data_IF_849716452940
#
_entry.id   IF_849716452940
#
_cell.length_a   1.000
_cell.length_b   1.000
_cell.length_c   1.000
_cell.angle_alpha   90.00
_cell.angle_beta   90.00
_cell.angle_gamma   90.00
#
_symmetry.space_group_name_H-M   'P 1'
#
loop_
_entity.id
_entity.type
_entity.pdbx_description
1 polymer ?
#
# COMPACT_ATOMS: atom_id res chain seq x y z
N UNK A 1 38.58 28.72 16.43
CA UNK A 1 38.70 27.29 16.57
C UNK A 1 37.42 26.84 16.59
N UNK A 2 37.59 25.82 15.63
CA UNK A 2 37.85 24.71 14.71
C UNK A 2 36.85 24.64 13.55
N UNK A 3 37.36 24.17 12.05
CA UNK A 3 36.91 23.65 11.47
C UNK A 3 36.35 22.21 11.72
N UNK A 4 34.88 21.90 11.71
CA UNK A 4 34.41 20.71 11.50
C UNK A 4 35.03 19.63 10.02
N UNK A 5 35.88 18.64 10.26
CA UNK A 5 36.76 17.92 9.75
C UNK A 5 35.15 16.80 8.81
N UNK A 6 35.28 17.42 7.54
CA UNK A 6 34.31 16.56 6.53
C UNK A 6 35.25 15.54 6.37
N UNK A 7 35.14 14.23 6.75
CA UNK A 7 35.61 13.22 6.61
C UNK A 7 35.29 12.92 4.76
N UNK A 8 35.68 12.29 3.93
CA UNK A 8 35.42 12.21 2.62
C UNK A 8 35.12 10.81 2.80
N UNK A 9 33.93 10.36 2.00
CA UNK A 9 33.59 8.75 2.06
C UNK A 9 34.52 8.49 1.22
N UNK A 10 34.75 7.15 1.60
CA UNK A 10 35.63 6.74 -0.04
C UNK A 10 34.63 5.60 -0.71
N UNK A 11 35.17 5.52 -1.64
CA UNK A 11 34.05 4.84 -3.14
C UNK A 11 33.11 3.44 -2.59
N UNK A 12 34.36 2.81 -1.59
CA UNK A 12 33.20 1.68 -1.31
C UNK A 12 32.00 1.96 -0.42
N UNK A 13 31.91 3.13 0.83
CA UNK A 13 31.18 3.80 1.47
C UNK A 13 30.05 4.31 0.29
N UNK A 14 30.42 4.87 -0.63
CA UNK A 14 29.25 5.58 -1.38
C UNK A 14 28.51 4.68 -1.79
N UNK A 15 29.63 3.76 -2.07
CA UNK A 15 28.43 2.46 -3.28
C UNK A 15 27.48 1.83 -2.12
N UNK A 16 28.23 1.53 -0.59
CA UNK A 16 26.95 0.99 0.22
C UNK A 16 26.16 1.31 0.55
N UNK A 17 26.48 2.93 0.67
CA UNK A 17 25.03 4.03 1.07
C UNK A 17 24.07 4.46 -0.27
N UNK A 18 24.54 3.85 -1.84
CA UNK A 18 23.64 4.29 -2.66
C UNK A 18 22.77 2.90 -2.97
N UNK A 19 23.65 1.70 -2.77
CA UNK A 19 23.38 0.37 -2.08
C UNK A 19 21.66 -0.10 -0.98
N UNK A 20 22.29 0.93 0.11
CA UNK A 20 21.25 1.39 0.85
C UNK A 20 20.43 1.99 0.72
N UNK A 21 20.44 3.21 0.07
CA UNK A 21 20.09 4.00 -0.47
C UNK A 21 18.54 3.48 -1.28
N UNK A 22 19.13 2.40 -2.25
CA UNK A 22 18.22 1.85 -3.22
C UNK A 22 17.85 0.44 -2.94
N UNK A 23 17.84 -0.11 -1.83
CA UNK A 23 16.54 -0.91 -1.29
C UNK A 23 16.04 -0.32 -0.06
N UNK A 24 16.05 0.52 0.29
CA UNK A 24 14.87 1.30 0.75
C UNK A 24 14.23 2.20 0.13
N UNK A 25 14.68 2.73 -1.38
CA UNK A 25 13.83 2.95 -2.09
C UNK A 25 12.57 2.57 -2.77
N UNK A 26 11.24 3.13 -2.47
CA UNK A 26 9.81 2.83 -3.26
C UNK A 26 10.02 2.43 -4.58
N UNK A 27 9.19 0.57 -5.17
CA UNK A 27 9.57 0.71 -6.47
C UNK A 27 8.78 1.75 -7.08
N UNK A 28 9.33 2.89 -8.03
CA UNK A 28 8.78 3.80 -8.79
C UNK A 28 8.29 3.01 -10.44
N UNK A 29 8.74 2.13 -10.40
CA UNK A 29 8.67 1.03 -12.04
C UNK A 29 7.17 0.45 -11.82
N UNK A 30 6.19 1.10 -11.09
CA UNK A 30 4.77 0.37 -11.01
C UNK A 30 3.91 0.85 -12.64
N UNK A 31 3.14 0.49 -12.81
CA UNK A 31 2.33 0.76 -14.19
C UNK A 31 1.48 2.05 -13.47
N UNK A 32 1.03 2.03 -12.37
CA UNK A 32 -0.17 2.46 -11.51
C UNK A 32 0.95 4.16 -11.51
N UNK A 33 2.18 4.26 -11.26
CA UNK A 33 3.27 5.25 -10.63
C UNK A 33 2.94 6.64 -12.67
N UNK A 34 2.72 5.38 -13.81
CA UNK A 34 2.71 5.93 -14.85
C UNK A 34 1.73 7.12 -14.63
N UNK A 35 0.54 6.76 -14.42
CA UNK A 35 -0.79 7.73 -14.31
C UNK A 35 -0.72 8.78 -13.10
N UNK A 36 -0.30 8.83 -11.82
CA UNK A 36 -0.14 9.33 -11.14
C UNK A 36 1.37 8.51 -10.40
N UNK A 37 1.92 9.33 -10.36
CA UNK A 37 3.71 9.52 -9.44
C UNK A 37 3.94 9.98 -8.40
N UNK A 38 4.55 9.90 -7.45
CA UNK A 38 4.96 9.67 -6.17
C UNK A 38 5.46 10.78 -5.52
N UNK A 39 5.83 12.18 -6.48
CA UNK A 39 5.91 13.29 -7.22
C UNK A 39 5.61 14.17 -7.20
N UNK A 40 3.56 13.51 -7.70
CA UNK A 40 2.76 14.69 -8.42
C UNK A 40 2.72 14.65 -9.86
N UNK A 41 3.84 14.07 -10.50
CA UNK A 41 3.55 13.71 -11.68
C UNK A 41 2.90 12.94 -11.94
N UNK A 42 3.12 12.33 -13.15
CA UNK A 42 2.39 11.38 -14.20
C UNK A 42 1.49 11.95 -15.64
N UNK A 43 0.49 11.24 -15.97
CA UNK A 43 0.11 11.44 -17.10
C UNK A 43 -1.56 12.35 -16.73
N UNK A 44 -2.04 11.62 -15.43
CA UNK A 44 -3.12 12.07 -15.30
C UNK A 44 -3.58 13.36 -14.47
N UNK A 45 -2.09 13.27 -14.16
CA UNK A 45 -1.86 14.40 -13.30
C UNK A 45 -2.02 15.69 -14.11
N UNK A 46 -0.66 15.73 -15.58
CA UNK A 46 -0.67 15.99 -16.51
C UNK A 46 -2.52 16.90 -16.89
N UNK A 47 -3.11 15.96 -17.35
CA UNK A 47 -4.48 16.14 -17.69
C UNK A 47 -5.16 17.01 -16.46
N UNK A 48 -5.56 16.66 -15.67
CA UNK A 48 -6.29 17.33 -14.39
C UNK A 48 -5.51 18.77 -14.10
N UNK A 49 -4.25 18.93 -14.30
CA UNK A 49 -3.80 20.21 -14.33
C UNK A 49 -4.41 21.16 -15.58
N UNK A 50 -4.61 20.37 -16.50
CA UNK A 50 -4.74 20.97 -18.40
C UNK A 50 -6.45 21.28 -17.79
N UNK A 51 -7.29 20.39 -17.37
CA UNK A 51 -8.73 20.80 -16.64
C UNK A 51 -9.16 21.25 -15.75
N UNK A 52 -8.55 21.53 -14.90
CA UNK A 52 -8.32 22.48 -13.81
C UNK A 52 -8.14 24.19 -14.61
N UNK A 53 -7.54 24.07 -15.61
CA UNK A 53 -6.90 25.42 -15.54
C UNK A 53 -8.35 25.81 -16.66
N UNK A 54 -8.45 24.95 -17.34
CA UNK A 54 -9.61 24.97 -18.62
C UNK A 54 -10.97 25.35 -18.10
N UNK A 55 -11.02 24.75 -17.12
CA UNK A 55 -12.48 23.71 -16.47
C UNK A 55 -12.82 22.71 -16.89
N UNK A 56 -12.25 22.50 -18.07
CA UNK A 56 -13.17 21.14 -19.00
C UNK A 56 -12.04 20.23 -18.75
N UNK A 57 -13.07 19.20 -18.15
CA UNK A 57 -12.60 17.63 -17.21
C UNK A 57 -13.43 16.65 -19.07
N UNK A 58 -13.83 16.79 -19.48
CA UNK A 58 -14.29 16.10 -20.41
C UNK A 58 -13.34 14.93 -21.04
N UNK A 59 -11.84 15.66 -21.24
CA UNK A 59 -10.76 14.60 -21.50
C UNK A 59 -10.15 13.46 -20.18
N UNK A 60 -10.10 14.57 -19.06
CA UNK A 60 -10.02 13.25 -18.21
C UNK A 60 -10.60 12.49 -17.71
N UNK A 61 -12.32 12.85 -17.90
CA UNK A 61 -13.48 11.96 -17.17
C UNK A 61 -13.47 10.74 -18.52
N UNK A 62 -12.67 11.05 -19.73
CA UNK A 62 -12.94 9.90 -20.74
C UNK A 62 -11.45 8.93 -20.57
N UNK A 63 -10.34 9.70 -20.10
CA UNK A 63 -9.00 9.01 -19.13
C UNK A 63 -9.07 8.04 -18.61
N UNK A 64 -9.80 8.48 -17.24
CA UNK A 64 -10.32 7.66 -16.55
C UNK A 64 -10.96 6.89 -16.75
N UNK A 65 -12.47 6.87 -17.68
CA UNK A 65 -12.95 5.76 -17.65
C UNK A 65 -12.58 4.37 -18.58
N UNK A 66 -11.64 4.95 -19.57
CA UNK A 66 -10.78 4.07 -20.80
C UNK A 66 -9.86 3.45 -19.78
N UNK A 67 -8.91 3.86 -18.85
CA UNK A 67 -7.88 3.64 -18.52
C UNK A 67 -7.86 2.57 -17.37
N UNK A 68 -8.32 3.27 -16.34
CA UNK A 68 -9.11 3.02 -14.83
C UNK A 68 -9.18 1.30 -14.96
N UNK A 69 -10.67 0.63 -15.89
CA UNK A 69 -10.82 -1.04 -15.85
C UNK A 69 -9.52 -2.09 -16.16
N UNK A 70 -8.34 -1.66 -16.81
CA UNK A 70 -7.22 -2.54 -16.88
C UNK A 70 -6.94 -2.34 -15.13
N UNK A 71 -7.08 -2.16 -14.34
CA UNK A 71 -6.57 -1.95 -12.68
C UNK A 71 -7.66 -2.61 -11.87
N UNK A 72 -8.91 -2.72 -12.77
CA UNK A 72 -9.78 -3.12 -11.67
C UNK A 72 -10.13 -4.74 -11.34
N UNK A 73 -10.49 -4.82 -10.54
CA UNK A 73 -11.26 -6.83 -10.26
C UNK A 73 -12.39 -6.50 -10.79
N UNK A 74 -12.52 -7.70 -11.67
CA UNK A 74 -13.58 -8.52 -12.03
C UNK A 74 -14.60 -8.01 -13.02
N UNK A 75 -13.99 -6.81 -13.69
CA UNK A 75 -14.97 -6.11 -14.89
C UNK A 75 -15.76 -5.07 -13.49
N UNK A 76 -14.66 -4.59 -13.06
CA UNK A 76 -15.05 -2.77 -11.57
C UNK A 76 -16.36 -3.46 -11.12
N UNK A 77 -16.52 -4.93 -10.73
CA UNK A 77 -17.28 -5.67 -9.48
C UNK A 77 -16.76 -5.80 -8.24
N UNK A 78 -15.49 -5.65 -8.49
CA UNK A 78 -14.24 -5.95 -6.80
C UNK A 78 -14.68 -7.72 -6.77
N UNK A 79 -13.96 -7.80 -6.06
CA UNK A 79 -13.71 -9.23 -5.61
C UNK A 79 -13.34 -9.44 -3.82
N UNK A 80 -14.12 -10.28 -3.36
CA UNK A 80 -13.96 -10.84 -1.83
C UNK A 80 -12.65 -11.82 -2.25
N UNK A 81 -11.97 -11.62 -0.93
CA UNK A 81 -10.40 -12.08 -0.66
C UNK A 81 -10.86 -12.75 0.55
N UNK A 82 -10.46 -13.71 1.10
CA UNK A 82 -10.13 -14.40 3.06
C UNK A 82 -8.91 -13.20 3.20
N UNK A 83 -9.41 -12.95 4.66
CA UNK A 83 -8.52 -12.52 5.01
C UNK A 83 -7.17 -12.84 5.52
N UNK A 84 -7.41 -14.19 5.57
CA UNK A 84 -5.72 -15.39 5.65
C UNK A 84 -5.21 -15.22 4.59
N UNK A 85 -5.82 -14.77 3.78
CA UNK A 85 -5.21 -15.01 1.90
C UNK A 85 -4.45 -13.55 1.99
N UNK A 86 -4.99 -12.43 2.28
CA UNK A 86 -4.36 -11.53 2.31
C UNK A 86 -3.00 -11.17 3.23
N UNK A 87 -3.67 -11.89 4.69
CA UNK A 87 -2.19 -12.11 5.97
C UNK A 87 -1.27 -12.87 4.82
N UNK A 88 -1.91 -14.33 4.46
CA UNK A 88 -0.23 -15.05 3.70
C UNK A 88 0.41 -13.88 2.55
N UNK A 89 -0.21 -13.25 1.58
CA UNK A 89 0.89 -12.77 0.88
C UNK A 89 1.17 -11.67 1.14
N UNK A 90 1.06 -10.79 2.54
CA UNK A 90 1.72 -10.08 3.13
C UNK A 90 2.93 -10.45 3.80
N UNK A 91 2.54 -11.58 4.50
CA UNK A 91 3.52 -12.88 5.62
C UNK A 91 5.12 -13.30 4.65
N UNK A 92 4.45 -13.34 3.12
CA UNK A 92 5.59 -13.56 1.89
C UNK A 92 6.42 -12.40 1.72
N UNK A 93 5.92 -11.47 1.75
CA UNK A 93 6.57 -10.30 1.27
C UNK A 93 7.62 -10.08 2.80
N UNK A 94 7.03 -10.41 3.97
CA UNK A 94 7.75 -10.30 4.97
C UNK A 94 9.12 -10.96 4.95
N UNK A 95 8.93 -12.63 4.89
CA UNK A 95 9.54 -13.23 4.85
C UNK A 95 10.59 -13.00 3.64
N UNK A 96 10.57 -12.69 2.59
CA UNK A 96 11.38 -12.16 1.27
C UNK A 96 12.02 -11.26 1.77
N UNK A 97 11.92 -10.43 2.46
CA UNK A 97 12.54 -9.14 2.86
C UNK A 97 13.74 -9.68 3.91
N UNK A 98 13.40 -10.71 5.21
CA UNK A 98 13.85 -11.18 5.94
C UNK A 98 15.05 -11.66 5.46
N UNK A 99 14.54 -12.81 4.55
CA UNK A 99 15.42 -13.47 3.54
C UNK A 99 16.66 -12.70 2.72
N UNK A 100 16.35 -11.89 2.19
CA UNK A 100 17.45 -10.92 1.78
C UNK A 100 18.29 -10.33 2.69
N UNK A 101 17.91 -9.93 4.01
CA UNK A 101 18.51 -9.11 5.19
C UNK A 101 19.80 -10.37 5.50
N UNK A 102 19.17 -11.47 5.95
CA UNK A 102 19.77 -12.51 6.15
C UNK A 102 21.09 -12.77 5.35
N UNK A 103 20.91 -13.42 4.23
CA UNK A 103 21.77 -13.05 2.90
C UNK A 103 23.03 -12.51 2.87
N UNK A 104 22.75 -11.23 3.07
CA UNK A 104 23.67 -9.90 3.29
C UNK A 104 24.69 -9.77 4.17
N UNK A 105 23.89 -10.46 5.62
CA UNK A 105 25.30 -10.69 6.81
C UNK A 105 25.83 -11.65 7.07
N UNK A 106 26.51 -12.62 5.39
CA UNK A 106 27.05 -13.52 5.38
C UNK A 106 27.03 -14.88 6.41
N UNK A 107 26.39 -14.79 7.14
CA UNK A 107 25.23 -15.87 8.01
C UNK A 107 24.57 -17.05 6.96
N UNK A 108 24.91 -17.67 6.14
CA UNK A 108 24.86 -18.84 5.54
C UNK A 108 24.27 -19.70 6.36
N UNK A 109 22.83 -19.30 6.98
CA UNK A 109 21.96 -20.64 7.49
C UNK A 109 20.64 -19.77 7.03
N UNK A 110 19.91 -21.15 6.04
CA UNK A 110 18.34 -20.64 5.38
C UNK A 110 17.68 -20.00 6.43
N UNK A 111 17.13 -18.90 6.50
CA UNK A 111 16.53 -17.93 7.17
C UNK A 111 15.41 -19.49 7.82
N UNK A 112 15.26 -19.66 9.28
CA UNK A 112 14.61 -20.77 9.42
C UNK A 112 13.19 -20.05 9.26
N UNK A 113 12.68 -21.12 8.25
CA UNK A 113 11.27 -20.62 8.03
C UNK A 113 10.32 -21.19 9.42
N UNK A 114 9.45 -20.37 10.04
CA UNK A 114 9.02 -20.49 11.24
C UNK A 114 8.27 -21.87 11.13
N UNK A 115 7.92 -22.15 10.28
CA UNK A 115 6.96 -23.31 9.32
C UNK A 115 7.85 -24.66 9.25
N UNK A 116 9.09 -24.77 8.95
CA UNK A 116 10.30 -25.47 8.71
C UNK A 116 10.64 -26.18 9.88
N UNK A 117 9.68 -27.65 9.78
CA UNK A 117 9.73 -28.46 11.05
C UNK A 117 8.26 -28.93 11.05
N UNK A 118 7.32 -28.06 10.92
CA UNK A 118 5.92 -28.63 11.19
C UNK A 118 5.25 -29.56 10.38
N UNK A 119 5.25 -30.46 10.81
CA UNK A 119 4.38 -31.40 10.16
C UNK A 119 3.17 -31.35 9.70
N UNK A 120 2.82 -30.98 8.78
CA UNK A 120 1.35 -30.80 8.44
C UNK A 120 0.75 -31.78 8.63
N UNK A 121 1.36 -32.83 8.59
CA UNK A 121 0.61 -34.27 8.80
C UNK A 121 -0.04 -34.38 10.27
N UNK A 122 0.64 -34.23 11.44
CA UNK A 122 0.72 -34.54 12.58
C UNK A 122 0.83 -33.12 13.73
N UNK A 123 -0.57 -32.93 13.23
CA UNK A 123 -0.54 -31.18 13.76
C UNK A 123 -1.61 -31.77 15.17
N UNK A 124 -1.24 -31.74 16.38
CA UNK A 124 -1.77 -31.41 17.29
C UNK A 124 -2.33 -30.06 17.05
N UNK A 125 -3.63 -29.86 17.08
CA UNK A 125 -3.90 -28.21 16.67
C UNK A 125 -3.87 -27.47 17.18
N UNK A 126 -3.41 -26.97 18.11
CA UNK A 126 -2.78 -26.11 19.53
C UNK A 126 -1.77 -25.50 19.10
N UNK A 127 -0.43 -25.69 18.54
CA UNK A 127 0.86 -25.67 18.45
C UNK A 127 1.01 -24.29 16.94
N UNK A 128 0.03 -24.65 15.71
CA UNK A 128 0.12 -24.06 14.43
C UNK A 128 -0.79 -23.12 15.03
N UNK A 129 -2.06 -23.04 15.35
CA UNK A 129 -2.64 -21.87 16.06
C UNK A 129 -2.17 -21.02 17.10
N UNK A 130 -1.37 -21.52 18.11
CA UNK A 130 -0.01 -20.17 19.02
C UNK A 130 0.53 -19.41 18.28
N UNK A 131 1.40 -20.33 16.81
CA UNK A 131 2.23 -20.05 16.23
C UNK A 131 1.66 -18.95 15.28
N UNK A 132 0.46 -19.26 14.53
CA UNK A 132 -0.66 -18.30 13.87
C UNK A 132 -0.98 -16.95 14.48
N UNK A 133 -1.61 -17.10 16.05
CA UNK A 133 -1.75 -16.28 16.72
C UNK A 133 -0.48 -15.26 17.48
N UNK A 134 0.74 -15.62 17.54
CA UNK A 134 2.01 -15.01 17.78
C UNK A 134 2.75 -14.04 17.15
N UNK A 135 1.91 -14.82 15.37
CA UNK A 135 2.50 -13.98 14.27
C UNK A 135 1.03 -13.09 13.52
N UNK A 136 0.18 -13.27 13.71
CA UNK A 136 -1.13 -12.35 14.29
C UNK A 136 -1.54 -11.15 15.07
N UNK A 137 -0.17 -11.32 15.52
CA UNK A 137 -0.47 -10.09 16.49
C UNK A 137 -1.17 -10.14 17.35
N UNK A 138 -1.22 -10.76 18.02
CA UNK A 138 -2.85 -10.85 18.83
C UNK A 138 -3.21 -9.71 20.11
N UNK A 139 -4.12 -8.88 18.87
CA UNK A 139 -5.16 -8.14 19.41
C UNK A 139 -6.26 -8.57 20.08
N UNK A 140 -6.58 -8.74 21.29
CA UNK A 140 -7.79 -9.24 22.11
C UNK A 140 -8.27 -7.42 22.07
N UNK A 141 -9.64 -7.51 21.15
CA UNK A 141 -10.23 -6.67 21.13
C UNK A 141 -11.64 -6.42 20.05
N UNK A 142 -12.69 -7.04 19.89
CA UNK A 142 -13.94 -6.43 19.35
C UNK A 142 -14.09 -7.33 18.36
N UNK A 143 -15.59 -7.03 18.55
CA UNK A 143 -16.72 -7.66 16.92
C UNK A 143 -16.02 -8.05 15.69
N UNK A 144 -16.69 -9.53 15.45
CA UNK A 144 -16.57 -10.00 14.18
C UNK A 144 -15.97 -9.55 13.03
N UNK A 145 -14.28 -9.73 13.03
CA UNK A 145 -13.34 -9.43 11.99
C UNK A 145 -14.22 -10.07 10.63
N UNK A 146 -14.86 -9.24 10.21
CA UNK A 146 -15.50 -10.34 8.36
C UNK A 146 -14.24 -10.82 8.00
N UNK A 147 -14.55 -12.03 8.09
CA UNK A 147 -13.69 -13.68 7.68
C UNK A 147 -13.07 -13.24 5.72
N UNK A 148 -13.74 -12.18 5.46
CA UNK A 148 -13.30 -11.74 4.29
C UNK A 148 -13.61 -9.97 3.74
N UNK A 149 -12.67 -9.75 2.89
CA UNK A 149 -12.66 -8.53 2.73
C UNK A 149 -12.41 -8.08 1.00
N UNK A 150 -13.82 -7.21 0.40
CA UNK A 150 -13.31 -6.89 -0.85
C UNK A 150 -12.61 -5.90 -1.04
N UNK A 151 -11.93 -6.26 -2.05
CA UNK A 151 -10.84 -5.37 -2.97
C UNK A 151 -11.22 -5.09 -4.41
N UNK A 152 -10.84 -3.74 -4.83
CA UNK A 152 -10.94 -3.53 -6.00
C UNK A 152 -10.10 -3.26 -7.06
N UNK A 153 -9.26 -2.63 -6.72
CA UNK A 153 -7.73 -2.70 -7.28
C UNK A 153 -7.13 -3.98 -7.46
N UNK A 154 -6.74 -4.38 -8.67
CA UNK A 154 -5.72 -5.94 -8.69
C UNK A 154 -4.44 -5.57 -8.31
N UNK A 155 -4.41 -6.95 -7.14
CA UNK A 155 -2.90 -6.33 -6.36
C UNK A 155 -1.64 -6.65 -7.02
N UNK A 156 -1.80 -7.37 -8.37
CA UNK A 156 -0.77 -6.80 -9.19
C UNK A 156 -0.47 -5.72 -9.44
N UNK A 157 -1.13 -4.63 -9.32
CA UNK A 157 -1.26 -3.59 -10.20
C UNK A 157 -1.12 -2.42 -9.24
N UNK A 158 -0.93 -2.75 -7.43
CA UNK A 158 -0.47 -1.92 -6.90
C UNK A 158 0.40 -1.06 -6.41
N UNK A 159 0.70 0.05 -6.05
CA UNK A 159 1.63 0.78 -5.88
C UNK A 159 2.83 -0.15 -4.89
N UNK A 160 4.04 0.20 -5.12
CA UNK A 160 4.85 0.14 -3.97
C UNK A 160 4.71 -0.24 -2.56
N UNK A 161 3.86 0.40 -2.31
CA UNK A 161 3.16 0.49 -0.41
C UNK A 161 1.73 -0.46 -0.83
N UNK A 162 1.19 -0.98 -1.73
CA UNK A 162 0.31 -1.99 -1.78
C UNK A 162 -0.57 -0.81 -1.86
N UNK A 163 -0.77 0.39 -2.17
CA UNK A 163 -1.95 1.31 -2.60
C UNK A 163 -2.57 1.45 -3.79
N UNK A 164 -3.60 2.04 -4.01
CA UNK A 164 -4.33 2.14 -5.51
C UNK A 164 -4.27 3.57 -5.60
N UNK A 165 -4.74 4.28 -6.87
CA UNK A 165 -4.63 5.40 -7.26
C UNK A 165 -5.00 6.71 -6.25
N UNK A 166 -6.32 6.37 -5.44
CA UNK A 166 -6.72 7.08 -4.86
C UNK A 166 -5.62 7.42 -4.01
N UNK A 167 -4.88 6.26 -3.04
CA UNK A 167 -4.17 5.93 -1.94
C UNK A 167 -3.23 6.86 -2.43
N UNK A 168 -2.30 6.78 -3.79
CA UNK A 168 -1.32 7.98 -4.38
C UNK A 168 -2.08 9.05 -4.00
N UNK A 169 -2.96 9.56 -4.46
CA UNK A 169 -3.72 11.27 -5.11
C UNK A 169 -3.68 11.58 -3.11
N UNK A 170 -3.84 10.73 -1.94
CA UNK A 170 -3.88 10.69 -0.72
C UNK A 170 -2.68 11.00 -0.03
N UNK A 171 -1.50 9.85 -0.33
CA UNK A 171 -0.08 10.26 0.27
C UNK A 171 0.43 11.44 -0.27
N UNK A 172 0.11 12.05 -1.67
CA UNK A 172 -0.11 13.39 -1.62
C UNK A 172 -0.09 14.77 -1.41
N UNK A 173 -1.56 14.37 -0.98
CA UNK A 173 -2.93 15.41 -0.18
C UNK A 173 -2.79 17.02 -0.19
N UNK A 174 -2.07 17.15 -1.65
CA UNK A 174 -2.27 18.47 -2.37
C UNK A 174 -3.66 18.58 -3.18
N UNK A 175 -4.41 19.77 -2.95
CA UNK A 175 -5.40 20.08 -3.56
C UNK A 175 -5.75 19.86 -4.97
N UNK A 176 -5.11 19.55 -5.61
CA UNK A 176 -4.96 19.11 -7.29
C UNK A 176 -5.32 17.63 -7.03
N UNK A 177 -4.32 16.70 -6.48
CA UNK A 177 -4.99 15.16 -6.10
C UNK A 177 -5.70 14.96 -5.38
N UNK A 178 -6.41 16.00 -4.29
CA UNK A 178 -7.55 15.71 -3.70
C UNK A 178 -8.81 15.85 -5.02
N UNK A 179 -8.94 16.68 -5.55
CA UNK A 179 -9.72 16.88 -6.46
C UNK A 179 -10.13 15.55 -7.56
N UNK A 180 -8.40 15.49 -7.76
CA UNK A 180 -8.04 13.79 -8.57
C UNK A 180 -9.05 13.34 -7.75
N UNK A 181 -8.77 12.77 -7.11
CA UNK A 181 -9.45 11.30 -6.36
C UNK A 181 -10.75 11.65 -5.70
N UNK A 182 -11.14 12.53 -5.81
CA UNK A 182 -12.45 12.78 -5.89
C UNK A 182 -13.53 12.27 -6.96
N UNK A 183 -12.66 12.97 -7.79
CA UNK A 183 -12.99 12.66 -9.01
C UNK A 183 -13.26 11.53 -9.89
N UNK A 184 -12.71 10.53 -9.79
CA UNK A 184 -11.86 8.92 -9.47
C UNK A 184 -13.38 8.01 -8.58
N UNK A 185 -13.51 8.42 -7.90
CA UNK A 185 -13.91 7.67 -6.81
C UNK A 185 -15.78 8.18 -7.36
N UNK A 186 -16.17 9.33 -7.74
CA UNK A 186 -17.16 9.46 -9.22
C UNK A 186 -17.80 8.62 -9.57
N UNK A 187 -16.37 8.27 -10.33
CA UNK A 187 -16.87 6.92 -11.49
C UNK A 187 -16.66 5.34 -10.86
N UNK A 188 -15.77 5.56 -9.75
CA UNK A 188 -15.42 4.06 -9.12
C UNK A 188 -15.30 4.06 -7.73
N UNK A 189 -16.56 4.20 -7.17
CA UNK A 189 -17.20 4.69 -5.77
C UNK A 189 -16.54 3.22 -5.12
N UNK A 190 -16.91 2.58 -5.39
CA UNK A 190 -16.15 1.09 -4.74
C UNK A 190 -14.59 1.28 -3.89
N UNK A 191 -13.40 1.98 -4.78
CA UNK A 191 -12.37 1.87 -4.56
C UNK A 191 -12.27 3.08 -3.20
N UNK A 192 -13.63 3.48 -2.51
CA UNK A 192 -13.37 4.25 -1.30
C UNK A 192 -13.10 3.56 0.04
N UNK A 193 -13.39 2.23 -0.02
CA UNK A 193 -12.75 1.35 1.06
C UNK A 193 -11.39 0.66 0.84
N UNK A 194 -10.58 0.87 -0.42
CA UNK A 194 -9.84 -0.21 -0.75
C UNK A 194 -8.78 -0.13 -0.14
N UNK A 195 -8.31 -1.05 0.73
CA UNK A 195 -6.86 -0.71 1.23
C UNK A 195 -5.57 -0.92 1.25
N UNK A 196 -4.20 -0.32 1.44
CA UNK A 196 -3.20 -0.74 1.11
C UNK A 196 -2.82 -2.09 1.49
N UNK A 197 -1.70 -3.03 0.78
CA UNK A 197 -1.88 -4.54 1.24
C UNK A 197 -0.62 -4.61 1.46
N UNK A 198 0.40 -3.60 1.43
CA UNK A 198 1.83 -4.16 1.64
C UNK A 198 2.12 -4.33 3.39
N UNK A 199 3.59 -5.20 3.45
CA UNK A 199 3.64 -5.20 4.68
C UNK A 199 3.57 -4.38 5.71
N UNK A 200 4.32 -2.98 5.33
CA UNK A 200 4.48 -1.95 6.34
C UNK A 200 3.18 -0.89 6.42
N UNK A 201 2.58 -1.05 5.00
CA UNK A 201 0.77 -0.42 5.02
C UNK A 201 -0.19 -0.59 5.17
N UNK A 202 -0.53 -2.55 5.81
CA UNK A 202 -1.60 -3.44 5.59
C UNK A 202 -3.05 -2.41 6.33
N UNK A 203 -4.13 -2.46 5.68
CA UNK A 203 -4.71 -2.13 6.40
C UNK A 203 -4.92 -0.72 6.38
N UNK A 204 -3.75 0.52 5.61
CA UNK A 204 -4.76 1.50 5.31
C UNK A 204 -5.73 1.62 4.24
N UNK A 205 -6.69 2.67 4.76
CA UNK A 205 -7.28 2.94 3.68
C UNK A 205 -7.49 4.81 3.26
N UNK A 206 -8.18 4.84 2.23
CA UNK A 206 -8.21 6.76 1.68
C UNK A 206 -8.99 7.31 3.21
N UNK A 207 -9.35 6.73 3.86
CA UNK A 207 -10.11 8.35 5.08
C UNK A 207 -9.01 7.87 5.95
N UNK A 208 -8.22 6.70 6.14
CA UNK A 208 -7.42 6.72 7.25
C UNK A 208 -5.99 8.13 6.74
N UNK A 209 -5.63 7.56 5.35
CA UNK A 209 -4.52 8.72 4.69
C UNK A 209 -5.30 10.16 5.19
N UNK A 210 -6.62 10.50 4.45
CA UNK A 210 -6.96 11.79 5.10
C UNK A 210 -6.95 12.09 6.26
N UNK A 211 -7.13 11.51 7.32
CA UNK A 211 -6.85 11.81 8.94
C UNK A 211 -5.33 12.36 8.91
N UNK A 212 -4.86 10.98 8.53
CA UNK A 212 -2.86 11.50 8.71
C UNK A 212 -2.42 12.55 8.22
N UNK A 213 -3.49 13.15 7.02
CA UNK A 213 -2.97 14.59 6.84
C UNK A 213 -3.68 15.53 6.68
N UNK A 214 -4.44 15.60 8.17
CA UNK A 214 -5.39 16.41 9.10
C UNK A 214 -6.11 16.91 7.87
N UNK A 215 -6.30 17.04 6.84
CA UNK A 215 -7.48 17.32 6.21
C UNK A 215 -8.82 16.92 6.10
N UNK A 216 -9.32 18.05 7.06
CA UNK A 216 -10.82 17.97 7.21
C UNK A 216 -11.45 17.79 6.23
N UNK A 217 -11.51 18.26 5.19
CA UNK A 217 -12.08 18.56 4.19
C UNK A 217 -12.64 17.33 3.19
N UNK A 218 -11.74 16.86 3.38
CA UNK A 218 -11.27 15.71 2.56
C UNK A 218 -12.03 14.58 3.80
N UNK A 219 -11.96 14.19 4.96
CA UNK A 219 -12.50 13.08 5.93
C UNK A 219 -14.14 13.42 5.91
N UNK A 220 -14.07 14.89 6.09
CA UNK A 220 -15.80 15.14 5.25
C UNK A 220 -16.54 14.58 4.41
N UNK A 221 -15.65 14.57 2.82
CA UNK A 221 -16.10 14.57 1.60
C UNK A 221 -15.80 12.94 1.63
N UNK A 222 -15.27 12.19 2.29
CA UNK A 222 -14.95 10.66 2.26
C UNK A 222 -16.54 9.98 2.87
N UNK A 223 -16.18 10.58 4.45
CA UNK A 223 -17.50 10.11 5.52
C UNK A 223 -19.11 10.33 4.73
N UNK A 224 -19.24 11.58 3.85
CA UNK A 224 -20.48 11.44 2.90
C UNK A 224 -20.77 10.64 1.92
N UNK A 225 -19.53 9.64 1.84
CA UNK A 225 -19.83 8.83 0.43
C UNK A 225 -19.68 7.91 0.90
N UNK A 226 -19.43 7.32 2.22
CA UNK A 226 -20.26 6.54 3.08
C UNK A 226 -18.09 5.54 3.20
N UNK A 227 -17.56 6.33 3.56
CA UNK A 227 -16.06 5.56 4.18
C UNK A 227 -16.33 4.82 5.27
N UNK A 228 -15.89 3.60 4.97
CA UNK A 228 -15.62 2.77 6.85
C UNK A 228 -15.14 3.19 7.51
N UNK A 229 -15.99 3.77 8.65
CA UNK A 229 -15.52 4.61 10.06
C UNK A 229 -14.44 3.23 10.89
N UNK A 230 -14.76 1.80 10.88
CA UNK A 230 -14.77 0.80 11.49
C UNK A 230 -13.79 0.02 10.90
N UNK A 231 -12.75 0.64 9.43
CA UNK A 231 -11.98 0.02 8.80
C UNK A 231 -10.53 -0.06 9.85
N UNK A 232 -10.02 -1.14 10.18
CA UNK A 232 -9.09 -1.34 10.77
C UNK A 232 -7.61 -1.14 9.89
N UNK A 233 -6.77 -0.44 10.59
CA UNK A 233 -4.94 -0.59 10.07
C UNK A 233 -4.63 -1.25 11.61
N UNK A 234 -4.08 -2.48 10.63
CA UNK A 234 -3.00 -2.90 11.81
C UNK A 234 -2.15 -2.26 11.91
N UNK A 235 -1.93 -1.85 13.71
CA UNK A 235 -1.03 -1.10 13.67
C UNK A 235 0.82 -1.83 14.08
N UNK A 236 1.83 -0.62 14.11
CA UNK A 236 3.05 -1.60 13.67
C UNK A 236 3.56 -2.03 15.27
N UNK A 237 3.48 -3.22 15.73
CA UNK A 237 3.73 -3.95 16.38
C UNK A 237 5.02 -5.07 16.26
#
# INVERSE_FOLDING_TARGET
MGKLFIGGMNGAQMEQAEVQAAEGRLKEDMRLYRMVDLHGGGEMMTIMRHAKATKDYSFLDNYIKTRMPEFLLNNEKGKLFAVTELVALRNKERNAKLGAFLRKKGKGKAAVNVLEGFDQNDAKTGDLKKALKLLDGGGKGGKSESKYRELNWKLEERGSMGETIVGVCLLQGTIIHNMLALRILDFYPKLLNDICTSEDYYGLSPLHLAIINHDVQMVSKLLQRGADVNQRLNDFS
#
